data_IF_528959729982
#
_entry.id   IF_528959729982
#
_cell.length_a   1.000
_cell.length_b   1.000
_cell.length_c   1.000
_cell.angle_alpha   90.00
_cell.angle_beta   90.00
_cell.angle_gamma   90.00
#
_symmetry.space_group_name_H-M   'P 1'
#
loop_
_entity.id
_entity.type
_entity.pdbx_description
1 polymer ?
#
# COMPACT_ATOMS: atom_id res chain seq x y z
N UNK A 1 -45.02 22.98 25.49
CA UNK A 1 -43.59 23.12 25.67
C UNK A 1 -42.83 21.88 26.07
N UNK A 2 -42.06 21.23 25.72
CA UNK A 2 -40.87 20.58 25.39
C UNK A 2 -40.57 20.71 24.18
N UNK A 3 -39.55 21.29 23.84
CA UNK A 3 -38.32 21.63 23.36
C UNK A 3 -37.08 20.69 23.59
N UNK A 4 -37.41 19.68 23.25
CA UNK A 4 -36.15 18.67 23.37
C UNK A 4 -35.75 17.68 21.90
N UNK A 5 -34.04 18.39 21.68
CA UNK A 5 -33.32 17.65 21.40
C UNK A 5 -33.42 17.44 20.21
N UNK A 6 -33.46 18.28 19.35
CA UNK A 6 -32.95 18.28 17.46
C UNK A 6 -31.98 18.51 16.95
N UNK A 7 -30.62 18.23 18.00
CA UNK A 7 -29.14 18.87 18.04
C UNK A 7 -28.62 17.75 18.53
N UNK A 8 -27.47 16.85 17.91
CA UNK A 8 -26.62 16.45 17.29
C UNK A 8 -26.46 15.79 16.41
N UNK A 9 -27.55 15.09 15.54
CA UNK A 9 -27.35 14.12 14.03
C UNK A 9 -26.25 15.51 13.38
N UNK A 10 -24.94 15.40 13.76
CA UNK A 10 -24.23 16.27 12.73
C UNK A 10 -23.90 15.29 11.91
N UNK A 11 -24.76 15.24 10.18
CA UNK A 11 -24.39 14.67 9.34
C UNK A 11 -22.90 14.90 9.30
N UNK A 12 -22.69 13.34 10.00
CA UNK A 12 -20.98 12.63 9.91
C UNK A 12 -20.87 12.70 7.90
N UNK A 13 -21.60 12.74 7.13
CA UNK A 13 -21.26 12.76 5.61
C UNK A 13 -20.96 14.35 5.01
N UNK A 14 -21.08 14.81 5.86
CA UNK A 14 -21.17 16.77 5.67
C UNK A 14 -19.14 16.97 5.91
N UNK A 15 -18.97 16.34 6.73
CA UNK A 15 -17.64 16.44 6.96
C UNK A 15 -16.70 15.78 5.91
N UNK A 16 -16.73 14.71 5.43
CA UNK A 16 -16.49 14.06 4.76
C UNK A 16 -16.49 14.33 3.20
N UNK A 17 -15.23 14.26 2.60
CA UNK A 17 -14.81 14.68 1.19
C UNK A 17 -15.75 13.26 0.19
N UNK A 18 -17.15 13.34 -0.72
CA UNK A 18 -17.37 12.69 -1.11
C UNK A 18 -16.60 12.20 -2.51
N UNK A 19 -16.06 13.45 -2.63
CA UNK A 19 -14.83 12.59 -3.82
C UNK A 19 -14.00 11.69 -4.06
N UNK A 20 -13.96 11.37 -2.07
CA UNK A 20 -13.01 10.51 -1.86
C UNK A 20 -13.27 9.33 -1.26
N UNK A 21 -12.79 8.33 -2.03
CA UNK A 21 -13.41 6.83 -1.49
C UNK A 21 -12.62 6.91 -0.82
N UNK A 22 -13.80 5.78 0.83
CA UNK A 22 -13.29 5.34 1.85
C UNK A 22 -11.88 4.28 1.96
N UNK A 23 -10.82 4.77 2.67
CA UNK A 23 -9.69 4.34 2.74
C UNK A 23 -9.59 3.11 3.75
N UNK A 24 -9.06 1.70 3.76
CA UNK A 24 -8.86 0.91 4.15
C UNK A 24 -7.71 0.59 4.80
N UNK A 25 -7.41 0.78 5.71
CA UNK A 25 -6.03 0.77 6.54
C UNK A 25 -5.11 -0.22 6.57
N UNK A 26 -4.44 -0.83 6.46
CA UNK A 26 -3.67 -1.96 6.05
C UNK A 26 -2.59 -1.76 7.11
N UNK A 27 -2.31 -2.90 8.23
CA UNK A 27 -1.62 -2.69 9.12
C UNK A 27 -0.34 -3.53 8.30
N UNK A 28 0.94 -3.19 8.69
CA UNK A 28 2.21 -2.93 8.09
C UNK A 28 2.50 -4.59 8.10
N UNK A 29 2.47 -5.44 9.38
CA UNK A 29 2.35 -7.29 9.35
C UNK A 29 1.34 -7.21 8.02
N UNK A 30 0.18 -7.21 8.33
CA UNK A 30 -0.36 -7.67 6.97
C UNK A 30 -0.16 -7.23 5.28
N UNK A 31 0.68 -5.84 5.32
CA UNK A 31 1.27 -5.54 3.75
C UNK A 31 2.24 -6.74 3.75
N UNK A 32 3.25 -6.78 4.60
CA UNK A 32 4.49 -7.97 4.74
C UNK A 32 3.84 -9.60 4.22
N UNK A 33 2.97 -10.09 5.26
CA UNK A 33 2.01 -11.11 4.53
C UNK A 33 1.54 -11.10 3.18
N UNK A 34 1.04 -10.62 2.94
CA UNK A 34 0.39 -10.10 1.77
C UNK A 34 1.75 -9.94 0.45
N UNK A 35 2.24 -9.21 0.97
CA UNK A 35 3.70 -9.30 -0.14
C UNK A 35 4.25 -10.05 -0.97
N UNK A 36 4.87 -11.23 0.36
CA UNK A 36 5.42 -12.27 0.32
C UNK A 36 4.61 -13.29 0.17
N UNK A 37 3.31 -13.65 0.19
CA UNK A 37 2.57 -14.46 -0.30
C UNK A 37 2.10 -14.80 -1.85
N UNK A 38 2.02 -12.85 -2.40
CA UNK A 38 1.99 -13.03 -3.48
C UNK A 38 3.14 -12.40 -4.29
N UNK A 39 4.80 -13.12 -3.78
CA UNK A 39 5.49 -12.93 -4.72
C UNK A 39 5.47 -11.32 -5.05
N UNK A 40 5.26 -10.02 -4.59
CA UNK A 40 5.50 -8.63 -4.65
C UNK A 40 4.94 -8.31 -5.53
N UNK A 41 3.73 -8.75 -5.56
CA UNK A 41 2.33 -8.45 -6.60
C UNK A 41 1.45 -7.48 -5.63
N UNK A 42 1.51 -7.52 -3.87
CA UNK A 42 0.20 -7.03 -3.23
C UNK A 42 0.90 -5.22 -3.53
N UNK A 43 2.41 -5.13 -3.11
CA UNK A 43 2.79 -4.15 -3.02
C UNK A 43 2.55 -3.41 -4.35
N UNK A 44 2.63 -3.85 -5.85
CA UNK A 44 2.30 -3.02 -7.02
C UNK A 44 0.10 -2.99 -6.69
N UNK A 45 -0.20 -3.78 -6.38
CA UNK A 45 -1.65 -3.14 -5.79
C UNK A 45 -1.95 -2.33 -5.04
N UNK A 46 -0.90 -1.98 -4.10
CA UNK A 46 -1.31 -0.83 -3.13
C UNK A 46 -0.72 0.75 -3.84
N UNK A 47 0.19 0.11 -4.46
CA UNK A 47 1.03 1.21 -5.22
C UNK A 47 -0.21 2.09 -5.71
N UNK A 48 -0.77 1.35 -6.97
CA UNK A 48 -1.77 1.87 -7.79
C UNK A 48 -2.84 2.72 -6.87
N UNK A 49 -3.41 1.79 -5.79
CA UNK A 49 -4.36 2.31 -4.77
C UNK A 49 -4.07 3.45 -4.39
N UNK A 50 -2.93 3.55 -3.84
CA UNK A 50 -2.50 5.04 -3.49
C UNK A 50 -2.72 6.16 -4.20
N UNK A 51 -2.39 5.50 -5.85
CA UNK A 51 -2.37 6.53 -6.77
C UNK A 51 -4.07 7.44 -6.93
N UNK A 52 -4.48 6.44 -6.80
CA UNK A 52 -6.22 6.74 -7.28
C UNK A 52 -6.44 7.30 -6.17
N UNK A 53 -5.65 7.10 -4.62
CA UNK A 53 -6.35 8.30 -3.37
C UNK A 53 -6.13 9.71 -3.96
N UNK A 54 -4.60 9.72 -4.30
CA UNK A 54 -3.90 11.21 -4.43
C UNK A 54 -4.73 11.85 -5.64
N UNK A 55 -4.80 11.28 -6.77
CA UNK A 55 -5.51 12.00 -7.96
C UNK A 55 -7.02 11.94 -7.12
N UNK A 56 -8.06 11.26 -6.89
CA UNK A 56 -9.06 12.13 -6.19
C UNK A 56 -9.13 13.17 -4.97
N UNK A 57 -8.07 13.17 -3.90
CA UNK A 57 -7.71 13.96 -3.10
C UNK A 57 -7.31 15.46 -4.10
N UNK A 58 -6.59 15.48 -4.91
CA UNK A 58 -5.98 16.72 -5.79
C UNK A 58 -6.81 17.05 -6.88
N UNK A 59 -8.18 16.40 -6.96
CA UNK A 59 -9.08 16.56 -8.65
C UNK A 59 -8.68 16.49 -9.67
N UNK A 60 -7.36 15.76 -9.55
CA UNK A 60 -6.62 15.67 -10.81
C UNK A 60 -7.11 14.59 -11.85
N UNK A 61 -6.98 14.19 -13.14
CA UNK A 61 -7.65 14.07 -14.49
C UNK A 61 -6.26 12.37 -14.90
N UNK A 62 -5.39 12.50 -13.98
CA UNK A 62 -4.27 11.90 -14.46
C UNK A 62 -4.71 10.05 -14.11
N UNK A 63 -4.46 9.06 -14.88
CA UNK A 63 -4.69 7.76 -14.74
C UNK A 63 -3.52 6.82 -13.33
N UNK A 64 -3.97 6.26 -12.86
CA UNK A 64 -2.93 5.40 -11.82
C UNK A 64 -2.61 4.42 -12.42
N UNK A 65 -3.41 3.54 -13.54
CA UNK A 65 -2.78 2.59 -14.25
C UNK A 65 -1.99 2.83 -15.12
N UNK A 66 -1.69 3.82 -15.68
CA UNK A 66 -0.34 3.95 -16.05
C UNK A 66 1.29 4.87 -15.55
N UNK A 67 0.36 5.14 -14.02
CA UNK A 67 1.59 5.15 -13.34
C UNK A 67 2.53 3.88 -12.56
N UNK A 68 1.83 3.09 -12.49
CA UNK A 68 1.84 1.52 -12.09
C UNK A 68 2.77 1.54 -13.23
N UNK A 69 2.06 1.32 -14.58
CA UNK A 69 2.75 0.61 -15.50
C UNK A 69 4.33 1.06 -15.92
N UNK A 70 4.45 2.66 -15.49
CA UNK A 70 5.41 3.31 -15.23
C UNK A 70 6.19 3.22 -14.40
N UNK A 71 5.83 2.75 -13.48
CA UNK A 71 6.31 2.79 -11.81
C UNK A 71 7.52 3.53 -11.65
N UNK A 72 8.82 2.80 -12.45
CA UNK A 72 10.19 3.74 -12.05
C UNK A 72 9.82 5.27 -11.69
N UNK A 73 9.61 5.58 -13.09
CA UNK A 73 8.77 7.28 -12.99
C UNK A 73 8.32 7.80 -12.14
N UNK A 74 7.03 7.07 -11.66
CA UNK A 74 6.22 7.71 -10.73
C UNK A 74 6.59 7.27 -8.90
N UNK A 75 7.23 6.13 -8.90
CA UNK A 75 7.27 5.62 -7.39
C UNK A 75 8.25 6.84 -6.80
N UNK A 76 8.70 7.70 -7.18
CA UNK A 76 9.61 8.55 -6.06
C UNK A 76 8.63 9.73 -6.05
N UNK A 77 8.24 10.07 -7.06
CA UNK A 77 6.87 11.19 -6.80
C UNK A 77 5.64 10.90 -5.84
N UNK A 78 5.32 9.23 -5.96
CA UNK A 78 4.25 9.04 -5.06
C UNK A 78 5.02 8.92 -3.18
N UNK A 79 6.12 8.41 -3.38
CA UNK A 79 6.84 8.42 -1.83
C UNK A 79 6.74 9.64 -1.34
N UNK A 80 7.04 10.83 -2.19
CA UNK A 80 7.20 12.33 -1.77
C UNK A 80 5.95 13.48 -1.66
N UNK A 81 4.96 12.72 -2.18
CA UNK A 81 3.69 13.18 -2.14
C UNK A 81 3.18 12.33 -0.26
N UNK A 82 3.50 11.40 -0.42
CA UNK A 82 3.02 10.75 0.80
C UNK A 82 4.05 11.13 2.01
N UNK A 83 4.88 10.88 2.15
CA UNK A 83 5.59 12.22 3.10
C UNK A 83 5.48 13.54 3.10
N UNK A 84 5.19 14.28 2.25
CA UNK A 84 4.82 15.54 2.37
C UNK A 84 3.29 15.85 3.19
N UNK A 85 2.57 14.76 2.56
CA UNK A 85 0.85 14.68 3.14
C UNK A 85 1.40 14.37 4.59
N UNK A 86 1.94 13.65 4.77
CA UNK A 86 2.08 12.67 6.30
C UNK A 86 2.89 13.71 7.39
N UNK A 87 3.50 14.64 6.54
CA UNK A 87 4.17 15.91 7.74
C UNK A 87 3.37 16.76 7.51
N UNK A 88 2.62 17.34 6.54
CA UNK A 88 1.63 18.15 7.02
C UNK A 88 0.43 17.79 7.81
N UNK A 89 -0.02 16.50 8.47
CA UNK A 89 -0.54 15.78 9.22
C UNK A 89 0.50 15.96 10.57
N UNK A 90 1.33 16.16 10.83
CA UNK A 90 2.18 16.45 12.28
C UNK A 90 3.08 15.40 12.20
N UNK A 91 3.08 14.28 11.04
CA UNK A 91 4.06 12.70 11.28
C UNK A 91 5.62 13.18 11.29
N UNK A 92 5.98 12.79 12.56
CA UNK A 92 7.36 12.95 12.88
C UNK A 92 8.17 11.97 12.36
N UNK A 93 8.31 10.84 11.78
CA UNK A 93 8.55 9.59 11.74
C UNK A 93 9.39 10.00 10.34
N UNK A 94 11.15 9.36 10.66
CA UNK A 94 12.43 9.26 9.75
C UNK A 94 11.94 8.67 8.68
N UNK A 95 11.08 9.45 7.63
CA UNK A 95 10.90 8.72 6.24
C UNK A 95 12.00 9.43 5.15
N UNK A 96 12.81 8.44 4.19
CA UNK A 96 13.19 8.34 3.41
C UNK A 96 12.72 8.14 2.00
N UNK A 97 11.93 9.17 1.25
CA UNK A 97 11.59 8.54 -0.48
C UNK A 97 12.61 8.27 -1.37
N UNK A 98 13.51 8.83 -1.20
CA UNK A 98 15.01 8.75 -2.00
C UNK A 98 15.40 7.40 -1.60
N UNK A 99 15.96 7.00 -0.60
CA UNK A 99 16.53 6.19 -0.31
C UNK A 99 15.72 4.91 -0.83
N UNK A 100 14.32 4.77 -0.16
CA UNK A 100 13.55 3.60 -0.08
C UNK A 100 13.10 3.43 -1.93
N UNK A 101 13.28 4.54 -2.61
CA UNK A 101 13.42 4.13 -4.30
C UNK A 101 14.74 3.90 -4.47
N UNK A 102 15.72 4.45 -4.26
CA UNK A 102 16.76 3.51 -5.03
C UNK A 102 16.80 1.86 -4.43
N UNK A 103 16.86 1.92 -3.36
CA UNK A 103 16.64 0.03 -2.62
C UNK A 103 15.68 -0.02 -3.38
N UNK A 104 14.43 -0.09 -3.73
CA UNK A 104 13.47 -0.73 -4.49
C UNK A 104 13.64 -1.11 -5.62
N UNK A 105 14.68 0.18 -6.48
CA UNK A 105 15.00 0.05 -8.29
C UNK A 105 16.17 -1.27 -7.97
N UNK A 106 16.94 -1.01 -6.92
CA UNK A 106 18.21 -1.75 -6.77
C UNK A 106 18.13 -3.42 -6.99
N UNK A 107 17.12 -3.71 -5.66
CA UNK A 107 16.30 -4.67 -5.46
C UNK A 107 15.81 -5.17 -6.73
N UNK A 108 14.96 -4.29 -7.44
CA UNK A 108 14.61 -5.15 -8.51
C UNK A 108 15.25 -5.92 -9.25
N UNK A 109 16.15 -5.11 -10.12
CA UNK A 109 17.20 -5.48 -10.85
C UNK A 109 17.88 -6.60 -10.70
N UNK A 110 17.51 -7.55 -9.45
CA UNK A 110 18.04 -8.91 -8.86
C UNK A 110 16.88 -9.72 -9.67
N UNK A 111 16.13 -9.42 -10.16
CA UNK A 111 14.86 -10.11 -11.02
C UNK A 111 15.88 -10.50 -12.17
N UNK A 112 16.49 -9.77 -12.57
CA UNK A 112 17.14 -10.60 -14.01
C UNK A 112 18.30 -11.46 -13.91
N UNK A 113 18.75 -11.67 -12.47
CA UNK A 113 19.56 -12.88 -12.24
C UNK A 113 19.44 -14.59 -12.61
N UNK A 114 19.86 -15.50 -12.80
CA UNK A 114 18.85 -16.88 -13.04
C UNK A 114 18.12 -16.94 -11.57
N UNK A 115 17.59 -18.14 -11.88
CA UNK A 115 16.68 -18.79 -10.73
C UNK A 115 18.14 -19.24 -9.39
N UNK A 116 17.79 -18.30 -7.87
CA UNK A 116 16.32 -18.09 -7.48
C UNK A 116 16.59 -16.91 -7.23
N UNK A 117 17.07 -16.11 -7.89
CA UNK A 117 17.53 -14.72 -7.48
C UNK A 117 16.10 -13.52 -7.15
N UNK A 118 15.09 -14.06 -8.16
CA UNK A 118 13.92 -13.44 -8.65
C UNK A 118 13.40 -13.06 -7.16
N UNK A 119 13.23 -14.35 -6.10
CA UNK A 119 13.07 -13.85 -4.76
C UNK A 119 13.01 -12.82 -4.16
N UNK A 120 14.34 -11.97 -4.42
CA UNK A 120 14.96 -11.23 -3.48
C UNK A 120 14.39 -10.02 -3.80
N UNK A 121 13.16 -10.15 -5.32
CA UNK A 121 12.36 -8.76 -5.46
C UNK A 121 11.37 -8.67 -4.52
N UNK A 122 10.89 -9.83 -3.75
CA UNK A 122 10.09 -9.86 -2.64
C UNK A 122 10.17 -8.52 -1.67
N UNK A 123 11.90 -8.67 -1.91
CA UNK A 123 11.86 -7.65 0.12
C UNK A 123 12.05 -6.15 -0.38
N UNK A 124 11.25 -5.75 -1.89
CA UNK A 124 10.94 -4.20 -1.35
C UNK A 124 9.70 -3.84 -1.18
N UNK A 125 9.15 -4.87 -0.67
CA UNK A 125 8.15 -4.66 0.20
C UNK A 125 8.40 -4.05 1.46
N UNK A 126 9.78 -4.67 1.84
CA UNK A 126 10.37 -3.47 3.37
C UNK A 126 10.50 -2.49 3.14
N UNK A 127 10.85 -1.84 2.15
CA UNK A 127 11.49 -0.43 1.74
C UNK A 127 10.04 0.12 1.79
N UNK A 128 8.50 -0.25 1.31
CA UNK A 128 7.55 0.38 1.14
C UNK A 128 6.78 0.65 2.60
N UNK A 129 7.83 0.13 3.76
CA UNK A 129 6.81 -0.33 4.90
C UNK A 129 6.21 1.29 5.22
N UNK A 130 8.09 2.45 5.56
CA UNK A 130 7.56 3.86 6.20
C UNK A 130 6.85 4.76 5.05
N UNK A 131 6.58 4.42 3.72
CA UNK A 131 5.45 5.17 3.49
C UNK A 131 3.85 4.59 3.34
N UNK A 132 3.93 3.15 4.10
CA UNK A 132 2.64 2.48 4.23
C UNK A 132 2.40 3.07 5.51
N UNK A 133 3.07 3.30 6.70
CA UNK A 133 3.47 3.78 8.07
C UNK A 133 2.62 5.25 7.99
N UNK A 134 3.50 6.14 6.74
CA UNK A 134 3.36 7.63 7.02
C UNK A 134 1.77 7.99 6.28
N UNK A 135 1.67 7.28 5.13
CA UNK A 135 0.22 7.16 4.45
C UNK A 135 -0.87 7.09 5.58
N UNK A 136 -0.91 5.41 6.74
CA UNK A 136 -1.86 5.33 7.26
C UNK A 136 -1.82 6.72 8.73
N UNK A 137 -0.92 7.25 8.79
CA UNK A 137 -0.91 8.30 10.18
C UNK A 137 -1.47 9.16 9.41
N UNK A 138 -0.90 9.96 8.20
CA UNK A 138 -1.66 10.79 7.52
C UNK A 138 -3.35 10.51 7.25
N UNK A 139 -3.81 9.92 6.93
CA UNK A 139 -5.27 9.61 6.70
C UNK A 139 -6.04 9.21 8.17
N UNK A 140 -5.53 9.15 9.51
CA UNK A 140 -6.49 8.74 10.58
C UNK A 140 -6.01 10.08 11.08
N UNK A 141 -5.47 11.30 10.72
CA UNK A 141 -5.54 12.59 11.27
C UNK A 141 -5.67 13.25 10.30
N UNK A 142 -6.63 12.64 9.71
CA UNK A 142 -7.77 13.63 8.63
C UNK A 142 -9.21 13.46 8.69
N UNK A 143 -10.13 14.22 9.57
CA UNK A 143 -11.07 14.73 9.33
C UNK A 143 -11.82 14.28 8.11
N UNK A 144 -11.51 14.73 7.26
CA UNK A 144 -11.98 15.26 5.88
C UNK A 144 -12.15 13.50 5.21
N UNK A 145 -10.98 12.33 5.61
CA UNK A 145 -11.27 11.33 4.52
C UNK A 145 -11.81 10.03 5.81
N UNK A 146 -12.78 9.06 4.64
CA UNK A 146 -13.62 8.34 4.95
C UNK A 146 -12.72 6.95 5.29
N UNK A 147 -12.01 6.65 6.58
CA UNK A 147 -11.80 5.47 6.65
C UNK A 147 -12.10 4.03 7.79
N UNK A 148 -11.69 3.06 7.22
CA UNK A 148 -11.93 1.86 8.07
C UNK A 148 -10.86 0.76 8.14
N UNK A 149 -10.44 0.50 9.67
CA UNK A 149 -9.28 -0.64 9.90
C UNK A 149 -9.30 -1.85 9.42
N UNK A 150 -8.92 -2.42 8.48
CA UNK A 150 -8.85 -3.49 8.18
C UNK A 150 -8.07 -4.85 9.31
N UNK A 151 -9.19 -4.65 10.53
CA UNK A 151 -8.94 -5.50 11.36
C UNK A 151 -8.98 -6.97 10.78
N UNK A 152 -9.25 -7.67 9.68
CA UNK A 152 -9.41 -8.97 9.64
C UNK A 152 -9.35 -9.45 7.92
N UNK A 153 -9.40 -10.44 8.02
CA UNK A 153 -8.63 -11.02 6.16
C UNK A 153 -10.10 -11.07 5.38
N UNK A 154 -10.03 -10.07 5.20
CA UNK A 154 -11.10 -9.85 4.00
C UNK A 154 -11.18 -11.19 2.83
N UNK A 155 -12.07 -11.49 2.63
CA UNK A 155 -12.68 -13.04 1.72
C UNK A 155 -11.80 -12.71 0.81
N UNK A 156 -11.54 -11.82 -0.11
CA UNK A 156 -10.40 -11.52 -1.00
C UNK A 156 -9.06 -12.20 -0.98
N UNK A 157 -8.81 -11.45 0.40
CA UNK A 157 -7.64 -11.38 0.42
C UNK A 157 -7.15 -12.88 0.89
N UNK A 158 -8.52 -13.61 1.54
CA UNK A 158 -8.18 -15.30 2.08
C UNK A 158 -7.87 -15.79 1.07
N UNK A 159 -8.81 -15.41 -0.02
CA UNK A 159 -8.35 -16.49 -1.46
C UNK A 159 -6.91 -16.17 -1.93
N UNK A 160 -6.54 -15.38 -1.59
CA UNK A 160 -5.20 -14.78 -2.12
C UNK A 160 -3.92 -15.27 -1.42
N UNK A 161 -4.32 -15.32 -0.36
CA UNK A 161 -3.38 -16.06 0.80
C UNK A 161 -3.67 -17.52 0.71
N UNK A 162 -4.78 -18.61 0.72
CA UNK A 162 -4.93 -19.80 -0.31
C UNK A 162 -3.94 -20.36 -1.42
N UNK A 163 -4.25 -19.46 -2.72
CA UNK A 163 -4.15 -19.25 -3.79
C UNK A 163 -2.12 -19.35 -3.41
N UNK A 164 -1.90 -18.19 -2.77
CA UNK A 164 0.02 -17.52 -2.93
C UNK A 164 0.51 -19.00 -2.27
N UNK A 165 0.10 -19.57 -0.85
CA UNK A 165 0.33 -20.53 0.04
C UNK A 165 0.51 -21.62 -0.93
N UNK A 166 -0.23 -22.40 -1.83
CA UNK A 166 0.12 -23.00 -3.10
C UNK A 166 1.16 -22.70 -3.98
N UNK A 167 1.03 -21.76 -4.38
CA UNK A 167 2.29 -21.35 -5.18
C UNK A 167 3.60 -21.54 -4.42
N UNK A 168 3.47 -21.30 -3.77
CA UNK A 168 5.08 -20.97 -2.18
C UNK A 168 5.34 -22.88 -2.22
N UNK A 169 4.20 -23.75 -2.36
CA UNK A 169 4.71 -25.38 -1.80
C UNK A 169 5.61 -25.48 -3.68
N UNK A 170 4.99 -25.14 -4.92
CA UNK A 170 5.45 -25.12 -5.59
C UNK A 170 7.12 -25.29 -5.74
N UNK A 171 7.04 -23.77 -5.51
CA UNK A 171 8.55 -22.81 -5.37
C UNK A 171 9.57 -23.53 -4.83
N UNK A 172 9.30 -23.91 -3.32
CA UNK A 172 10.00 -24.64 -2.54
C UNK A 172 10.40 -26.33 -3.44
N UNK A 173 9.28 -27.02 -4.05
CA UNK A 173 10.01 -28.38 -4.64
C UNK A 173 10.60 -28.08 -5.46
N UNK A 174 10.51 -26.71 -6.43
CA UNK A 174 11.52 -26.61 -7.47
C UNK A 174 13.47 -25.86 -6.95
N UNK A 175 13.16 -25.50 -5.43
CA UNK A 175 14.14 -24.96 -5.00
C UNK A 175 15.06 -26.58 -4.87
N UNK A 176 14.36 -27.32 -4.27
CA UNK A 176 15.03 -28.62 -3.61
C UNK A 176 15.64 -29.57 -4.61
N UNK A 177 14.14 -29.67 -6.38
CA UNK A 177 15.01 -30.04 -7.53
C UNK A 177 16.22 -29.16 -7.34
N UNK A 178 16.40 -28.26 -7.31
CA UNK A 178 17.33 -27.54 -7.95
C UNK A 178 19.10 -27.66 -7.31
N UNK A 179 19.05 -27.59 -5.96
CA UNK A 179 20.04 -27.95 -4.84
C UNK A 179 20.15 -29.35 -5.01
N UNK A 180 19.52 -30.24 -5.02
CA UNK A 180 20.00 -31.88 -5.51
C UNK A 180 20.75 -32.03 -7.08
N UNK A 181 20.59 -31.54 -7.74
CA UNK A 181 21.18 -31.79 -9.14
C UNK A 181 22.45 -30.49 -8.99
#
# INVERSE_FOLDING_TARGET
MTTQNESAYIDESAIYDAAIEPQYLIKESKFLLLSILTFGFYPIWWVYKTWGFFIQKERSDANPAIRVIFNIFFLLPLLNRIQKFARQKGYQGKSYPMFSFILITVISFCSLFPPPFFLICILTCVFLLPAVKALNYAIQQSPEILFYEDEGLRTRQMVLVVIGSIFWVFVVIGLIGLAIK
#
